data_IF_291991960993
#
_entry.id   IF_291991960993
#
_cell.length_a   1.000
_cell.length_b   1.000
_cell.length_c   1.000
_cell.angle_alpha   90.00
_cell.angle_beta   90.00
_cell.angle_gamma   90.00
#
_symmetry.space_group_name_H-M   'P 1'
#
loop_
_entity.id
_entity.type
_entity.pdbx_description
1 polymer ?
#
# COMPACT_ATOMS: atom_id res chain seq x y z
N UNK A 1 13.90 12.17 13.88
CA UNK A 1 15.00 11.46 12.87
C UNK A 1 15.51 12.04 12.00
N UNK A 2 16.64 12.21 11.32
CA UNK A 2 17.45 12.89 10.11
C UNK A 2 17.07 12.31 8.76
N UNK A 3 16.24 12.96 7.95
CA UNK A 3 15.66 11.85 6.94
C UNK A 3 16.00 12.77 5.40
N UNK A 4 16.42 12.09 4.71
CA UNK A 4 16.59 12.50 3.21
C UNK A 4 16.10 11.92 2.47
N UNK A 5 14.73 12.68 1.58
CA UNK A 5 13.95 12.32 0.57
C UNK A 5 14.50 12.55 -0.59
N UNK A 6 14.64 11.71 -1.74
CA UNK A 6 15.24 12.00 -3.04
C UNK A 6 13.49 11.78 -3.99
N UNK A 7 13.56 13.16 -4.98
CA UNK A 7 12.38 13.49 -5.61
C UNK A 7 11.38 14.29 -4.85
N UNK A 8 11.53 15.26 -5.54
CA UNK A 8 10.30 15.90 -4.99
C UNK A 8 9.10 16.06 -6.04
N UNK A 9 8.92 14.90 -6.48
CA UNK A 9 7.41 14.46 -7.25
C UNK A 9 6.24 14.32 -6.35
N UNK A 10 5.50 14.24 -6.81
CA UNK A 10 3.85 13.97 -5.68
C UNK A 10 4.30 13.34 -4.91
N UNK A 11 4.82 12.00 -4.90
CA UNK A 11 5.19 10.82 -3.46
C UNK A 11 6.26 11.57 -2.64
N UNK A 12 7.06 12.04 -3.51
CA UNK A 12 7.95 12.77 -1.86
C UNK A 12 7.58 14.23 -1.62
N UNK A 13 6.83 14.86 -1.94
CA UNK A 13 6.29 15.97 -1.55
C UNK A 13 5.31 15.39 -0.20
N UNK A 14 4.45 14.72 -0.39
CA UNK A 14 3.49 13.75 0.04
C UNK A 14 3.90 13.53 1.79
N UNK A 15 5.59 12.50 1.31
CA UNK A 15 6.13 12.05 2.45
C UNK A 15 6.82 13.19 3.47
N UNK A 16 7.47 14.09 2.49
CA UNK A 16 7.97 15.23 3.29
C UNK A 16 7.05 16.20 4.34
N UNK A 17 5.84 16.01 3.65
CA UNK A 17 4.64 17.41 4.04
C UNK A 17 4.24 15.99 5.64
N UNK A 18 4.41 15.07 5.74
CA UNK A 18 3.79 13.34 6.38
C UNK A 18 4.49 13.81 7.68
N UNK A 19 6.10 13.38 7.18
CA UNK A 19 7.27 12.95 8.32
C UNK A 19 7.57 14.64 8.90
N UNK A 20 7.51 15.79 8.27
CA UNK A 20 7.79 16.63 9.15
C UNK A 20 6.90 16.98 10.26
N UNK A 21 5.63 16.72 9.93
CA UNK A 21 4.61 16.52 10.74
C UNK A 21 5.02 15.98 12.12
N UNK A 22 5.57 14.98 11.76
CA UNK A 22 6.12 13.84 13.14
C UNK A 22 7.37 14.19 14.08
N UNK A 23 7.71 15.32 13.74
CA UNK A 23 9.25 16.31 14.21
C UNK A 23 10.26 15.54 14.13
N UNK A 24 10.31 15.31 12.52
CA UNK A 24 11.56 14.62 11.92
C UNK A 24 12.51 15.74 10.80
N UNK A 25 13.79 16.00 10.82
CA UNK A 25 14.47 16.49 10.08
C UNK A 25 14.53 16.48 8.66
N UNK A 26 14.26 16.82 8.03
CA UNK A 26 13.88 16.49 6.80
C UNK A 26 14.55 17.04 5.68
N UNK A 27 15.14 16.55 4.69
CA UNK A 27 15.96 17.14 3.72
C UNK A 27 15.22 16.79 2.41
N UNK A 28 14.80 17.47 1.33
CA UNK A 28 14.68 16.85 -0.01
C UNK A 28 15.35 17.10 -0.92
N UNK A 29 15.84 16.11 -1.76
CA UNK A 29 16.79 16.53 -2.97
C UNK A 29 16.26 16.42 -4.07
N UNK A 30 16.31 17.34 -5.44
CA UNK A 30 15.63 16.81 -6.75
C UNK A 30 16.49 17.93 -7.98
N UNK A 31 16.48 17.60 -9.11
CA UNK A 31 17.24 18.00 -10.22
C UNK A 31 16.25 19.29 -10.26
N UNK A 32 15.15 19.34 -10.07
CA UNK A 32 14.35 21.13 -10.84
C UNK A 32 13.70 21.78 -9.49
N UNK A 33 14.87 23.01 -9.85
CA UNK A 33 14.66 24.16 -8.33
C UNK A 33 13.92 24.76 -8.05
N UNK A 34 12.25 24.49 -8.80
CA UNK A 34 11.21 25.26 -9.02
C UNK A 34 10.52 24.59 -8.09
N UNK A 35 10.55 23.05 -8.33
CA UNK A 35 9.45 22.37 -7.10
C UNK A 35 10.50 22.31 -5.37
N UNK A 36 11.05 22.43 -5.60
CA UNK A 36 12.28 22.63 -4.22
C UNK A 36 11.61 23.84 -3.70
N UNK A 37 11.65 24.75 -4.59
CA UNK A 37 11.07 26.43 -4.04
C UNK A 37 9.50 26.21 -3.52
N UNK A 38 8.50 25.72 -4.41
CA UNK A 38 7.21 25.89 -3.54
C UNK A 38 6.88 24.71 -2.43
N UNK A 39 7.92 23.73 -2.44
CA UNK A 39 8.13 22.70 -0.81
C UNK A 39 8.08 23.70 0.18
N UNK A 40 9.29 24.73 -0.20
CA UNK A 40 10.05 25.04 1.31
C UNK A 40 8.87 26.79 1.33
N UNK A 41 8.08 26.82 0.33
CA UNK A 41 7.20 28.17 0.58
C UNK A 41 6.37 27.03 1.57
N UNK A 42 5.77 26.16 1.53
CA UNK A 42 4.74 25.57 2.10
C UNK A 42 5.28 24.57 3.56
N UNK A 43 6.86 24.35 3.71
CA UNK A 43 6.74 23.21 4.89
C UNK A 43 8.11 23.83 5.70
N UNK A 44 8.59 23.83 6.69
CA UNK A 44 9.63 23.61 6.87
C UNK A 44 10.88 22.43 6.79
N UNK A 45 11.86 22.63 6.04
CA UNK A 45 12.70 21.27 5.35
C UNK A 45 13.70 21.97 4.84
N UNK A 46 14.94 21.19 4.95
CA UNK A 46 15.94 21.48 4.16
C UNK A 46 16.09 20.64 2.40
N UNK A 47 16.43 22.08 1.66
CA UNK A 47 16.33 21.80 -0.03
C UNK A 47 17.38 21.60 -0.31
N UNK A 48 17.71 20.52 -1.23
CA UNK A 48 19.01 20.36 -1.78
C UNK A 48 19.14 20.27 -3.66
N UNK A 49 19.32 21.19 -4.13
CA UNK A 49 19.10 20.88 -5.90
C UNK A 49 20.18 20.36 -6.46
N UNK A 50 19.75 19.01 -7.32
CA UNK A 50 20.76 18.41 -7.62
C UNK A 50 20.26 16.71 -8.21
N UNK A 51 21.46 16.21 -8.88
CA UNK A 51 21.38 14.70 -8.86
C UNK A 51 21.15 14.56 -7.90
N UNK A 52 19.66 13.23 -7.68
CA UNK A 52 19.57 12.29 -6.34
C UNK A 52 20.68 11.23 -6.45
N UNK A 53 21.66 10.89 -7.45
CA UNK A 53 22.64 9.88 -7.42
C UNK A 53 23.65 10.13 -7.62
N UNK A 54 23.95 11.67 -6.71
CA UNK A 54 25.70 12.40 -6.81
C UNK A 54 25.86 12.23 -5.55
N UNK A 55 26.94 11.73 -5.30
CA UNK A 55 27.27 11.58 -3.91
C UNK A 55 27.98 12.75 -3.03
N UNK A 56 28.19 13.83 -4.19
CA UNK A 56 28.77 15.39 -3.57
C UNK A 56 26.78 16.23 -3.36
N UNK A 57 26.38 15.69 -3.94
CA UNK A 57 24.56 16.37 -3.72
C UNK A 57 23.97 15.43 -2.54
N UNK A 58 24.37 14.63 -2.17
CA UNK A 58 23.54 13.57 -1.07
C UNK A 58 24.52 13.90 0.06
N UNK A 59 25.92 14.39 0.22
CA UNK A 59 26.76 14.98 1.63
C UNK A 59 26.73 16.01 1.63
N UNK A 60 25.73 17.11 0.54
CA UNK A 60 25.36 18.42 0.90
C UNK A 60 23.78 18.28 1.44
N UNK A 61 23.43 16.99 1.07
CA UNK A 61 22.13 16.54 1.83
C UNK A 61 22.12 16.40 3.23
N UNK A 62 23.27 16.48 3.87
CA UNK A 62 23.60 15.64 5.23
C UNK A 62 23.95 14.19 5.56
N UNK A 63 23.91 13.51 4.02
CA UNK A 63 24.38 12.26 3.86
C UNK A 63 25.32 11.63 5.29
N UNK A 64 26.19 12.28 5.73
CA UNK A 64 26.74 11.79 6.72
C UNK A 64 26.34 11.67 8.32
N UNK A 65 25.55 12.51 8.50
CA UNK A 65 24.51 11.97 9.65
C UNK A 65 22.91 11.51 9.29
N UNK A 66 22.55 11.50 8.15
CA UNK A 66 21.78 10.70 7.59
C UNK A 66 20.70 9.35 8.68
N UNK A 67 20.12 9.34 9.30
CA UNK A 67 19.12 8.01 9.72
C UNK A 67 18.74 7.02 8.92
N UNK A 68 18.29 7.97 7.65
CA UNK A 68 17.22 6.93 6.48
C UNK A 68 17.47 7.97 5.45
N UNK A 69 17.63 7.42 4.47
CA UNK A 69 17.09 7.69 3.03
C UNK A 69 15.71 6.81 2.61
N UNK A 70 15.27 7.81 1.29
CA UNK A 70 14.12 7.34 0.98
C UNK A 70 14.09 7.89 -0.86
N UNK A 71 14.67 6.90 -1.30
CA UNK A 71 14.70 7.36 -3.03
C UNK A 71 13.70 6.91 -3.33
N UNK A 72 12.73 8.17 -4.34
CA UNK A 72 11.43 7.99 -5.11
C UNK A 72 11.40 8.63 -5.93
N UNK A 73 12.32 8.53 -6.26
CA UNK A 73 12.46 9.56 -7.98
C UNK A 73 12.08 8.87 -9.13
N UNK A 74 11.59 9.28 -9.78
CA UNK A 74 11.00 8.94 -11.36
C UNK A 74 11.79 7.60 -12.11
N UNK A 75 13.16 7.61 -11.49
CA UNK A 75 14.32 6.49 -12.42
C UNK A 75 14.86 5.58 -11.03
N UNK A 76 13.85 4.00 -11.42
CA UNK A 76 14.75 2.97 -10.67
C UNK A 76 16.00 3.00 -10.69
N UNK A 77 17.10 3.19 -11.29
CA UNK A 77 18.30 3.34 -11.56
C UNK A 77 19.14 4.60 -10.28
N UNK A 78 18.40 5.71 -10.64
CA UNK A 78 18.78 6.81 -10.05
C UNK A 78 18.58 6.18 -8.11
N UNK A 79 17.24 5.95 -7.94
CA UNK A 79 16.89 5.34 -6.53
C UNK A 79 17.75 4.35 -5.89
N UNK A 80 18.31 3.32 -7.10
CA UNK A 80 19.41 1.90 -6.23
C UNK A 80 20.69 2.43 -6.89
N UNK A 81 21.16 3.45 -7.60
CA UNK A 81 22.19 3.80 -7.46
C UNK A 81 22.70 4.83 -5.93
N UNK A 82 21.41 6.03 -5.52
CA UNK A 82 21.45 6.72 -4.54
C UNK A 82 21.43 6.05 -2.82
N UNK A 83 20.70 4.93 -2.94
CA UNK A 83 21.03 3.49 -2.06
C UNK A 83 22.06 3.31 -1.87
N UNK A 84 22.87 2.94 -2.91
CA UNK A 84 24.35 2.52 -3.29
C UNK A 84 25.09 3.36 -2.63
N UNK A 85 25.32 4.78 -3.16
CA UNK A 85 26.02 5.60 -2.30
C UNK A 85 25.66 5.94 -0.97
N UNK A 86 24.65 6.07 -0.72
CA UNK A 86 24.28 6.20 0.71
C UNK A 86 24.95 4.70 1.92
N UNK A 87 25.04 3.38 1.29
CA UNK A 87 25.19 2.66 2.06
C UNK A 87 26.99 2.54 2.06
N UNK A 88 27.76 2.71 0.53
CA UNK A 88 28.64 2.82 0.73
C UNK A 88 29.78 3.91 1.17
N UNK A 89 29.99 5.22 0.79
CA UNK A 89 29.76 6.46 1.83
C UNK A 89 29.29 6.90 2.80
N UNK A 90 28.41 6.71 2.97
CA UNK A 90 27.60 7.52 4.24
C UNK A 90 27.12 6.19 5.57
N UNK A 91 26.58 5.37 5.06
CA UNK A 91 27.01 3.82 6.10
C UNK A 91 25.19 4.35 6.52
N UNK A 92 24.73 5.02 5.92
CA UNK A 92 22.87 5.48 6.35
C UNK A 92 22.72 3.93 6.68
N UNK A 93 21.76 4.06 7.61
CA UNK A 93 21.51 2.70 8.48
C UNK A 93 20.05 1.99 7.93
N UNK A 94 19.61 3.04 7.50
CA UNK A 94 17.79 2.60 6.29
C UNK A 94 17.60 2.93 5.16
N UNK A 95 17.68 2.56 4.62
CA UNK A 95 17.86 2.37 2.79
C UNK A 95 16.39 2.65 2.16
N UNK A 96 15.96 3.20 2.25
CA UNK A 96 14.56 2.54 1.66
C UNK A 96 14.11 3.54 -0.37
N UNK A 97 13.92 2.16 -0.80
CA UNK A 97 14.02 2.61 -2.22
C UNK A 97 12.94 1.87 -3.62
N UNK A 98 12.23 2.89 -4.09
CA UNK A 98 11.49 2.91 -5.08
C UNK A 98 11.40 2.22 -6.28
N UNK A 99 11.09 1.11 -6.32
CA UNK A 99 11.04 0.04 -7.53
C UNK A 99 10.05 -0.13 -8.30
N UNK A 100 10.14 0.77 -9.94
CA UNK A 100 8.21 0.11 -10.23
C UNK A 100 9.10 -1.22 -11.62
N UNK A 101 9.84 -1.46 -11.78
CA UNK A 101 10.12 -2.42 -12.86
C UNK A 101 10.46 -4.21 -12.37
N UNK A 102 9.46 -4.81 -13.43
CA UNK A 102 9.60 -6.23 -12.25
C UNK A 102 10.88 -6.97 -12.30
N UNK A 103 11.32 -6.77 -13.45
CA UNK A 103 12.88 -7.36 -13.75
C UNK A 103 13.65 -7.10 -12.12
N UNK A 104 14.03 -5.96 -11.71
CA UNK A 104 14.27 -5.77 -11.09
C UNK A 104 13.98 -6.36 -9.27
N UNK A 105 12.70 -6.12 -9.29
CA UNK A 105 11.68 -6.96 -8.57
C UNK A 105 12.10 -8.55 -7.91
N UNK A 106 12.37 -8.89 -9.31
CA UNK A 106 12.39 -10.57 -9.53
C UNK A 106 14.17 -11.07 -9.00
N UNK A 107 14.99 -9.97 -8.52
CA UNK A 107 16.51 -10.53 -8.06
C UNK A 107 16.44 -10.24 -6.68
N UNK A 108 16.36 -10.99 -5.89
CA UNK A 108 16.87 -10.56 -4.56
C UNK A 108 18.04 -10.29 -4.11
N UNK A 109 18.94 -11.22 -5.15
CA UNK A 109 20.34 -10.98 -4.66
C UNK A 109 21.56 -9.63 -5.24
N UNK A 110 20.56 -9.08 -6.14
CA UNK A 110 20.72 -7.48 -6.85
C UNK A 110 20.47 -6.77 -5.63
N UNK A 111 19.08 -6.55 -4.99
CA UNK A 111 18.75 -5.69 -3.95
C UNK A 111 19.06 -5.65 -2.78
N UNK A 112 19.56 -7.18 -2.25
CA UNK A 112 20.42 -7.06 -0.93
C UNK A 112 21.60 -6.47 -0.53
N UNK A 113 22.06 -7.00 0.59
CA UNK A 113 22.92 -6.18 1.28
C UNK A 113 24.75 -6.16 0.58
N UNK A 114 24.83 -6.97 -0.50
CA UNK A 114 26.09 -7.51 -1.11
C UNK A 114 25.86 -6.91 -2.51
N UNK A 115 24.33 -6.75 -3.17
CA UNK A 115 24.15 -5.81 -4.35
C UNK A 115 24.13 -4.13 -4.18
N UNK A 116 22.87 -3.38 -3.99
CA UNK A 116 22.21 -2.51 -3.87
C UNK A 116 22.31 -1.93 -2.78
N UNK A 117 21.92 -3.14 -1.51
CA UNK A 117 22.42 -2.63 -0.45
C UNK A 117 20.59 -1.76 0.45
N UNK A 118 19.58 -2.55 -0.46
CA UNK A 118 18.16 -1.99 -0.18
C UNK A 118 17.59 -2.70 1.17
N UNK A 119 17.48 -1.67 2.34
CA UNK A 119 16.36 -2.68 3.49
C UNK A 119 15.00 -2.50 3.34
N UNK A 120 14.37 -1.56 2.24
CA UNK A 120 12.78 -1.72 2.19
C UNK A 120 12.55 -1.14 0.48
N UNK A 121 12.16 -2.38 0.16
CA UNK A 121 11.58 -1.50 -1.66
C UNK A 121 10.37 -1.29 -1.10
N UNK A 122 9.71 -0.48 -2.15
CA UNK A 122 8.47 0.29 -1.95
C UNK A 122 8.40 -0.14 -3.71
N UNK A 123 7.17 -0.34 -4.54
CA UNK A 123 6.34 -0.54 -5.52
C UNK A 123 4.79 -0.26 -5.72
N UNK A 124 4.65 0.76 -5.79
CA UNK A 124 3.30 1.32 -5.66
C UNK A 124 2.36 0.25 -6.29
N UNK A 125 3.04 0.29 -7.56
CA UNK A 125 2.05 -0.13 -8.18
C UNK A 125 1.83 -2.00 -8.42
N UNK A 126 2.88 -2.42 -7.93
CA UNK A 126 2.62 -4.19 -6.84
C UNK A 126 1.64 -4.10 -6.15
N UNK A 127 1.66 -3.28 -5.21
CA UNK A 127 1.18 -3.33 -4.22
C UNK A 127 -0.71 -2.60 -4.09
N UNK A 128 -0.78 -1.74 -5.26
CA UNK A 128 -2.32 -1.48 -6.36
C UNK A 128 -2.82 -2.49 -7.14
N UNK A 129 -1.72 -3.28 -7.30
CA UNK A 129 -2.42 -4.97 -8.67
C UNK A 129 -2.65 -5.61 -7.58
N UNK A 130 -1.93 -6.15 -6.46
CA UNK A 130 -2.05 -7.03 -5.16
C UNK A 130 -3.88 -6.83 -4.78
N UNK A 131 -3.81 -5.44 -4.33
CA UNK A 131 -4.77 -5.21 -3.74
C UNK A 131 -6.47 -5.08 -4.92
N UNK A 132 -6.08 -4.92 -5.49
CA UNK A 132 -6.91 -4.93 -6.86
C UNK A 132 -7.12 -6.62 -7.09
N UNK A 133 -6.14 -7.73 -7.09
CA UNK A 133 -6.27 -9.16 -7.01
C UNK A 133 -7.43 -10.12 -6.26
N UNK A 134 -7.28 -8.70 -4.84
CA UNK A 134 -7.31 -9.55 -3.96
C UNK A 134 -9.37 -9.41 -3.64
N UNK A 135 -9.21 -8.19 -3.90
CA UNK A 135 -11.41 -7.61 -4.19
C UNK A 135 -11.60 -8.50 -5.64
N UNK A 136 -10.91 -8.85 -6.43
CA UNK A 136 -11.54 -9.85 -7.62
C UNK A 136 -11.91 -11.16 -7.28
N UNK A 137 -10.78 -11.51 -6.14
CA UNK A 137 -11.13 -12.88 -5.68
C UNK A 137 -12.54 -12.77 -4.63
N UNK A 138 -12.92 -11.92 -4.10
CA UNK A 138 -14.19 -11.69 -2.81
C UNK A 138 -14.76 -10.70 -3.52
N UNK A 139 -15.71 -11.03 -4.72
CA UNK A 139 -16.98 -10.31 -4.89
C UNK A 139 -17.46 -9.44 -3.76
N UNK A 140 -18.02 -8.57 -3.83
CA UNK A 140 -19.21 -7.91 -2.83
C UNK A 140 -17.63 -7.00 -1.88
N UNK A 141 -16.44 -8.09 -1.57
CA UNK A 141 -15.65 -6.80 -0.40
C UNK A 141 -15.56 -5.71 -0.92
N UNK A 142 -15.71 -4.43 -0.18
CA UNK A 142 -14.90 -3.07 0.13
C UNK A 142 -13.24 -3.39 0.16
N UNK A 143 -13.22 -3.85 1.48
CA UNK A 143 -11.54 -3.89 1.68
C UNK A 143 -10.88 -5.73 1.73
N UNK A 144 -10.11 -6.20 1.87
CA UNK A 144 -9.42 -7.24 2.12
C UNK A 144 -7.48 -6.64 2.38
N UNK A 145 -7.46 -7.06 3.66
CA UNK A 145 -6.37 -6.74 3.94
C UNK A 145 -5.85 -8.40 4.45
N UNK A 146 -4.68 -9.01 4.29
CA UNK A 146 -4.17 -10.33 4.93
C UNK A 146 -2.71 -10.11 5.71
N UNK A 147 -2.91 -10.82 7.01
CA UNK A 147 -2.20 -11.07 8.26
C UNK A 147 -1.88 -12.26 8.39
N UNK A 148 -0.74 -12.50 8.98
CA UNK A 148 -0.23 -13.80 8.94
C UNK A 148 0.34 -14.51 7.82
N UNK A 149 1.39 -13.96 7.07
CA UNK A 149 1.41 -14.45 5.92
C UNK A 149 0.31 -15.36 4.65
N UNK A 150 -0.84 -14.73 4.64
CA UNK A 150 -2.41 -14.41 4.14
C UNK A 150 -3.26 -15.55 4.72
N UNK A 151 -3.06 -16.42 6.14
CA UNK A 151 -3.76 -17.30 6.79
C UNK A 151 -4.69 -16.92 7.64
N UNK A 152 -4.56 -15.46 7.89
CA UNK A 152 -5.60 -14.59 8.17
C UNK A 152 -5.94 -13.30 7.79
N UNK A 153 -7.27 -13.14 7.57
CA UNK A 153 -7.95 -11.75 6.47
C UNK A 153 -8.61 -10.91 7.22
N UNK A 154 -8.64 -9.58 7.28
CA UNK A 154 -9.84 -8.35 7.91
C UNK A 154 -10.32 -8.43 6.37
N UNK A 155 -11.37 -8.51 6.15
CA UNK A 155 -12.08 -7.90 4.52
C UNK A 155 -13.19 -6.82 5.50
N UNK A 156 -13.47 -5.53 4.85
CA UNK A 156 -14.89 -5.35 4.70
C UNK A 156 -15.47 -5.47 4.00
N UNK A 157 -17.06 -5.44 4.41
CA UNK A 157 -18.25 -6.30 3.53
C UNK A 157 -19.12 -5.18 4.02
N UNK A 158 -19.96 -4.66 2.98
CA UNK A 158 -21.04 -3.41 3.49
C UNK A 158 -22.29 -4.43 3.60
N UNK A 159 -22.50 -4.40 4.47
CA UNK A 159 -24.03 -5.61 4.90
C UNK A 159 -25.14 -4.61 4.11
N UNK A 160 -26.25 -5.56 3.94
CA UNK A 160 -27.74 -5.54 2.58
C UNK A 160 -28.72 -6.25 3.21
N UNK A 161 -29.29 -6.01 3.34
CA UNK A 161 -30.97 -6.01 3.11
C UNK A 161 -30.83 -7.75 2.70
N UNK A 162 -31.05 -8.42 4.09
CA UNK A 162 -31.67 -9.56 3.56
C UNK A 162 -30.35 -10.37 3.94
N UNK A 163 -29.19 -10.18 4.49
CA UNK A 163 -28.33 -10.73 5.27
C UNK A 163 -28.70 -11.67 6.48
N UNK A 164 -28.62 -12.93 6.95
CA UNK A 164 -28.64 -13.28 7.97
C UNK A 164 -28.60 -12.64 9.20
N UNK A 165 -27.22 -12.24 9.64
CA UNK A 165 -27.33 -11.60 10.44
C UNK A 165 -27.58 -9.91 10.45
N UNK A 166 -28.15 -9.28 9.71
CA UNK A 166 -28.36 -8.00 9.36
C UNK A 166 -29.65 -8.00 10.26
N UNK A 167 -29.66 -7.11 10.72
CA UNK A 167 -31.08 -6.90 11.95
C UNK A 167 -31.08 -7.66 13.64
N UNK A 168 -29.55 -8.56 13.34
CA UNK A 168 -29.45 -9.53 14.73
C UNK A 168 -27.81 -8.68 15.37
N UNK A 169 -27.90 -8.68 16.69
CA UNK A 169 -26.64 -8.75 17.60
C UNK A 169 -25.58 -9.67 17.39
N UNK A 170 -24.36 -8.96 17.04
CA UNK A 170 -23.09 -9.76 16.83
C UNK A 170 -22.89 -10.84 17.76
N UNK A 171 -23.35 -10.87 19.21
CA UNK A 171 -23.32 -12.14 19.77
C UNK A 171 -23.81 -13.26 19.40
N UNK A 172 -25.29 -13.11 18.53
CA UNK A 172 -25.56 -14.33 17.38
C UNK A 172 -24.49 -14.74 16.38
N UNK A 173 -23.47 -14.58 15.97
CA UNK A 173 -22.71 -14.96 15.21
C UNK A 173 -22.03 -16.04 15.11
N UNK A 174 -21.52 -16.58 16.84
CA UNK A 174 -21.58 -17.87 16.55
C UNK A 174 -22.26 -18.54 16.85
N UNK A 175 -23.62 -18.37 16.65
CA UNK A 175 -24.90 -19.37 16.77
C UNK A 175 -24.92 -19.49 15.32
N UNK A 176 -25.01 -18.66 13.96
CA UNK A 176 -24.99 -18.78 13.07
C UNK A 176 -23.88 -19.44 12.28
N UNK A 177 -22.53 -19.44 12.95
CA UNK A 177 -21.42 -20.23 12.74
C UNK A 177 -20.68 -20.99 13.46
N UNK A 178 -21.02 -21.75 14.61
CA UNK A 178 -20.20 -22.13 15.22
C UNK A 178 -19.07 -23.03 15.18
N UNK A 179 -18.59 -23.58 13.91
CA UNK A 179 -17.59 -23.66 13.60
C UNK A 179 -16.44 -23.08 13.10
N UNK A 180 -16.66 -21.41 12.76
CA UNK A 180 -16.13 -20.68 12.18
C UNK A 180 -15.62 -19.02 13.56
N UNK A 181 -13.61 -19.56 13.50
CA UNK A 181 -13.48 -18.53 14.17
C UNK A 181 -13.45 -17.28 13.73
N UNK A 182 -14.34 -16.35 14.34
CA UNK A 182 -14.51 -14.84 13.63
C UNK A 182 -14.74 -13.84 14.66
N UNK A 183 -14.14 -13.04 14.40
CA UNK A 183 -14.34 -11.57 14.66
C UNK A 183 -14.99 -10.83 14.24
N UNK A 184 -15.85 -9.60 14.76
CA UNK A 184 -16.35 -8.14 14.07
C UNK A 184 -15.03 -7.06 14.46
N UNK A 185 -14.25 -6.35 13.96
CA UNK A 185 -13.31 -5.86 14.18
C UNK A 185 -13.64 -4.48 14.52
N UNK A 186 -14.40 -3.67 13.60
CA UNK A 186 -14.86 -2.48 13.62
C UNK A 186 -16.34 -2.45 12.98
N UNK A 187 -17.23 -1.11 13.06
CA UNK A 187 -18.29 -0.98 12.27
C UNK A 187 -18.47 0.45 11.74
N UNK A 188 -18.54 0.51 10.42
CA UNK A 188 -18.97 2.13 9.60
C UNK A 188 -20.31 2.25 9.57
N UNK A 189 -20.91 3.13 10.47
CA UNK A 189 -22.26 3.27 10.44
C UNK A 189 -22.26 5.07 9.65
N UNK A 190 -22.72 5.42 8.39
CA UNK A 190 -22.61 6.49 8.05
C UNK A 190 -20.93 7.66 8.12
N UNK A 191 -20.22 6.66 7.82
CA UNK A 191 -18.73 7.28 7.96
C UNK A 191 -18.51 7.67 9.40
N UNK A 192 -19.40 7.11 10.46
CA UNK A 192 -19.05 6.92 11.77
C UNK A 192 -18.29 5.51 12.30
N UNK A 193 -17.25 5.60 12.85
CA UNK A 193 -16.38 4.06 13.39
C UNK A 193 -17.30 3.89 14.52
N UNK A 194 -18.04 2.32 14.84
CA UNK A 194 -19.02 1.86 16.08
C UNK A 194 -17.76 1.22 16.34
N UNK A 195 -17.47 0.82 17.58
CA UNK A 195 -16.96 -0.10 18.49
C UNK A 195 -17.77 -1.43 18.76
N UNK A 196 -17.40 -2.60 18.34
CA UNK A 196 -18.44 -3.31 18.12
C UNK A 196 -18.42 -4.23 19.58
N UNK A 197 -19.71 -4.36 20.04
CA UNK A 197 -20.00 -5.58 21.22
C UNK A 197 -20.79 -6.30 21.12
N UNK A 198 -20.84 -7.32 21.63
CA UNK A 198 -22.02 -8.62 21.50
C UNK A 198 -23.34 -7.77 21.40
N UNK A 199 -23.55 -6.84 22.15
CA UNK A 199 -25.33 -6.18 21.65
C UNK A 199 -25.57 -5.24 20.29
N UNK A 200 -24.52 -5.21 20.15
CA UNK A 200 -24.42 -4.35 18.70
C UNK A 200 -25.67 -4.93 17.57
N UNK A 201 -26.13 -3.90 16.98
CA UNK A 201 -27.09 -4.65 15.86
C UNK A 201 -26.38 -3.89 14.55
N UNK A 202 -26.24 -5.07 13.77
CA UNK A 202 -25.58 -4.45 12.69
C UNK A 202 -27.18 -4.04 11.58
N UNK A 203 -26.61 -3.36 10.70
CA UNK A 203 -27.94 -2.25 10.28
C UNK A 203 -27.39 -2.30 8.82
N UNK A 204 -28.75 -2.68 7.84
CA UNK A 204 -28.74 -2.48 6.63
C UNK A 204 -27.85 -1.26 6.64
N UNK A 205 -26.94 -1.15 5.21
CA UNK A 205 -25.30 -0.40 5.02
C UNK A 205 -24.17 -0.32 5.84
N UNK A 206 -24.34 -0.68 6.78
CA UNK A 206 -22.97 -0.94 7.65
C UNK A 206 -22.10 -1.35 6.76
N UNK A 207 -20.92 -0.61 6.88
CA UNK A 207 -19.38 -1.39 6.45
C UNK A 207 -18.73 -1.77 7.80
N UNK A 208 -18.87 -3.76 7.51
CA UNK A 208 -18.56 -4.26 8.55
C UNK A 208 -17.67 -4.84 8.41
N UNK A 209 -16.13 -4.66 9.02
CA UNK A 209 -15.09 -5.20 9.11
C UNK A 209 -14.74 -6.21 9.96
N UNK A 210 -14.61 -7.88 9.43
CA UNK A 210 -14.34 -9.04 10.55
C UNK A 210 -12.74 -9.64 10.18
N UNK A 211 -12.43 -10.47 10.94
CA UNK A 211 -11.15 -11.13 10.78
C UNK A 211 -11.84 -12.29 11.02
N UNK A 212 -10.85 -12.97 9.94
CA UNK A 212 -11.16 -14.77 10.21
C UNK A 212 -10.14 -15.46 9.57
N UNK A 213 -10.03 -17.21 8.78
CA UNK A 213 -8.85 -17.45 8.69
C UNK A 213 -9.95 -17.42 7.18
N UNK A 214 -8.54 -17.76 6.49
CA UNK A 214 -8.71 -17.33 5.15
C UNK A 214 -9.97 -18.19 4.24
N UNK A 215 -10.00 -19.24 4.33
CA UNK A 215 -10.60 -20.19 4.20
C UNK A 215 -12.50 -19.99 4.56
N UNK A 216 -12.67 -19.40 5.58
CA UNK A 216 -13.63 -19.22 5.83
C UNK A 216 -13.98 -17.54 5.83
N UNK A 217 -13.49 -16.63 5.17
CA UNK A 217 -13.92 -15.56 4.62
C UNK A 217 -15.29 -15.40 4.16
N UNK A 218 -15.52 -16.24 2.65
CA UNK A 218 -16.72 -16.48 2.34
C UNK A 218 -18.15 -17.01 3.01
N UNK A 219 -17.77 -17.43 4.45
CA UNK A 219 -18.60 -17.66 5.36
C UNK A 219 -19.31 -16.63 6.23
N UNK A 220 -18.45 -15.87 6.72
CA UNK A 220 -18.34 -14.68 7.01
C UNK A 220 -19.00 -13.60 6.15
N UNK A 221 -19.00 -13.27 4.74
CA UNK A 221 -19.32 -12.52 3.82
C UNK A 221 -20.80 -12.70 3.78
N UNK A 222 -21.40 -13.87 3.88
CA UNK A 222 -22.49 -14.49 3.33
C UNK A 222 -23.67 -14.27 4.65
N UNK A 223 -22.97 -14.34 5.52
CA UNK A 223 -24.17 -13.73 7.22
C UNK A 223 -24.37 -11.93 6.79
N UNK A 224 -23.58 -11.39 5.85
CA UNK A 224 -24.03 -10.25 5.57
C UNK A 224 -24.52 -9.66 4.35
N UNK A 225 -24.72 -10.32 3.34
CA UNK A 225 -24.95 -10.36 2.52
C UNK A 225 -25.52 -11.18 1.28
N UNK A 226 -25.72 -11.82 0.26
CA UNK A 226 -26.44 -12.80 -0.45
C UNK A 226 -24.55 -12.33 -1.21
N UNK A 227 -24.12 -13.31 -1.60
CA UNK A 227 -22.91 -13.50 -2.21
C UNK A 227 -23.30 -13.16 -4.03
N UNK A 228 -22.35 -12.68 -4.06
CA UNK A 228 -22.34 -11.86 -5.73
C UNK A 228 -21.22 -13.38 -6.37
N UNK A 229 -21.86 -13.76 -7.28
CA UNK A 229 -21.43 -14.49 -8.50
C UNK A 229 -19.71 -14.33 -8.83
N UNK A 230 -18.97 -15.00 -8.93
CA UNK A 230 -17.36 -15.07 -9.58
C UNK A 230 -17.54 -14.06 -10.88
N UNK A 231 -16.55 -13.55 -10.79
CA UNK A 231 -16.59 -12.48 -12.07
C UNK A 231 -15.69 -13.52 -13.11
N UNK A 232 -15.99 -13.20 -14.25
CA UNK A 232 -15.39 -13.81 -15.59
C UNK A 232 -14.40 -13.44 -16.32
N UNK A 233 -15.07 -12.26 -16.63
CA UNK A 233 -14.84 -11.20 -17.66
C UNK A 233 -14.10 -10.05 -17.02
N UNK A 234 -12.80 -9.75 -17.38
CA UNK A 234 -12.29 -8.41 -16.53
C UNK A 234 -11.61 -7.13 -17.56
N UNK A 235 -12.35 -6.04 -17.63
CA UNK A 235 -11.67 -5.25 -18.79
C UNK A 235 -10.86 -3.92 -17.60
N UNK A 236 -9.95 -3.67 -18.21
CA UNK A 236 -8.80 -3.05 -17.70
C UNK A 236 -8.40 -1.58 -18.71
N UNK A 237 -9.10 -0.65 -18.66
CA UNK A 237 -8.76 1.17 -19.10
C UNK A 237 -7.60 1.65 -18.07
N UNK A 238 -6.61 1.46 -19.58
CA UNK A 238 -5.14 1.99 -18.96
C UNK A 238 -4.18 0.26 -19.16
N UNK A 239 -3.10 0.77 -19.93
CA UNK A 239 -2.11 -0.36 -20.04
C UNK A 239 -0.95 0.10 -19.45
N UNK A 240 -0.86 1.02 -19.04
CA UNK A 240 0.14 1.38 -17.91
C UNK A 240 0.58 0.23 -16.73
N UNK A 241 1.91 0.90 -16.03
CA UNK A 241 2.59 0.19 -15.36
C UNK A 241 1.70 -0.74 -14.21
N UNK A 242 0.28 -0.28 -13.78
CA UNK A 242 -0.53 -1.12 -12.82
C UNK A 242 -1.54 -1.76 -13.66
N UNK A 243 -2.04 -1.26 -14.91
CA UNK A 243 -2.89 -2.22 -15.26
C UNK A 243 -2.32 -3.61 -16.36
N UNK A 244 -1.17 -3.16 -16.50
CA UNK A 244 -0.16 -4.16 -17.02
C UNK A 244 0.37 -5.49 -16.47
N UNK A 245 0.49 -4.76 -15.15
CA UNK A 245 0.79 -5.69 -13.94
C UNK A 245 -0.35 -6.49 -13.45
N UNK A 246 -1.47 -5.54 -13.17
CA UNK A 246 -2.85 -6.36 -13.12
C UNK A 246 -3.48 -7.68 -13.72
N UNK A 247 -3.24 -7.17 -15.16
CA UNK A 247 -3.58 -8.24 -16.54
C UNK A 247 -2.51 -9.48 -16.37
N UNK A 248 -1.65 -9.24 -16.14
CA UNK A 248 -0.78 -10.55 -16.06
C UNK A 248 -0.57 -11.41 -14.69
N UNK A 249 -0.89 -10.33 -13.31
CA UNK A 249 -1.68 -11.18 -12.46
C UNK A 249 -2.67 -12.18 -12.61
N UNK A 250 -3.98 -11.89 -13.05
CA UNK A 250 -5.51 -12.52 -12.96
C UNK A 250 -5.33 -13.23 -14.32
N UNK A 251 -4.58 -13.05 -15.28
CA UNK A 251 -4.82 -13.69 -16.90
C UNK A 251 -5.30 -15.19 -16.43
N UNK A 252 -4.27 -15.98 -15.76
CA UNK A 252 -4.53 -17.10 -15.82
C UNK A 252 -5.96 -17.80 -15.18
N UNK A 253 -6.80 -16.84 -14.06
CA UNK A 253 -8.13 -17.20 -13.82
C UNK A 253 -9.32 -16.28 -14.37
N UNK A 254 -8.98 -15.52 -15.18
CA UNK A 254 -9.88 -14.73 -15.83
C UNK A 254 -9.77 -14.39 -17.10
N UNK A 255 -10.67 -13.84 -17.64
CA UNK A 255 -10.70 -13.11 -19.09
C UNK A 255 -10.62 -11.90 -19.25
N UNK A 256 -9.22 -11.46 -19.41
CA UNK A 256 -8.59 -10.48 -19.08
C UNK A 256 -8.86 -9.73 -20.97
N UNK A 257 -9.35 -8.52 -20.99
CA UNK A 257 -9.21 -7.04 -21.85
C UNK A 257 -8.64 -6.11 -21.36
N UNK A 258 -7.70 -5.47 -21.88
CA UNK A 258 -7.08 -4.04 -21.65
C UNK A 258 -7.34 -3.47 -22.97
N UNK A 259 -7.81 -2.01 -22.50
CA UNK A 259 -7.87 -1.08 -23.70
C UNK A 259 -6.85 -0.07 -22.74
N UNK A 260 -5.98 0.37 -24.14
CA UNK A 260 -5.84 1.33 -24.06
C UNK A 260 -5.35 2.05 -25.10
N UNK A 261 -5.09 3.54 -25.25
CA UNK A 261 -5.27 4.52 -26.07
C UNK A 261 -4.30 4.62 -26.77
N UNK A 262 -2.67 4.22 -27.12
CA UNK A 262 -1.91 4.53 -27.63
C UNK A 262 -0.96 3.38 -27.84
#
# INVERSE_FOLDING_TARGET
MKIIILGANQVGSTLAETLANEANDITIVDSCPDRLRELKDHIDIGVVPGHASHPDVLERAGGQDADMIIAVTESDEVNMVACRVAHSLFHTPKKICRIRASSYLASEKLLGKNGIAVDVVISPELIVSKAISRLLRLPGSLQVLDFADGKVQLVAVKAFYGGPLVGQEIRLLRQHMPSVDTRVAAIFRKDRPIIPEGSTVIEADDEVFFVAAKKDIRACMSELRRMDKPYKRIMIAGGGNIGLRLAESIEQHYQVKVIERD
#
